data_IF_991560613292
#
_entry.id   IF_991560613292
#
_cell.length_a   1.000
_cell.length_b   1.000
_cell.length_c   1.000
_cell.angle_alpha   90.00
_cell.angle_beta   90.00
_cell.angle_gamma   90.00
#
_symmetry.space_group_name_H-M   'P 1'
#
loop_
_entity.id
_entity.type
_entity.pdbx_description
1 polymer ?
#
# COMPACT_ATOMS: atom_id res chain seq x y z
N UNK A 1 31.56 52.98 26.03
CA UNK A 1 30.67 52.89 24.89
C UNK A 1 29.41 51.90 24.93
N UNK A 2 28.69 52.89 24.45
CA UNK A 2 27.26 51.79 24.41
C UNK A 2 27.07 51.53 22.80
N UNK A 3 26.90 50.68 22.48
CA UNK A 3 26.62 50.38 20.99
C UNK A 3 25.31 50.32 20.84
N UNK A 4 25.09 51.10 19.82
CA UNK A 4 24.62 51.30 19.15
C UNK A 4 23.48 50.30 18.23
N UNK A 5 22.17 49.85 18.58
CA UNK A 5 22.02 48.31 18.62
C UNK A 5 20.97 49.01 17.27
N UNK A 6 21.69 48.91 15.77
CA UNK A 6 20.95 49.13 14.48
C UNK A 6 19.97 48.25 14.31
N UNK A 7 18.70 48.46 14.67
CA UNK A 7 17.34 47.46 14.77
C UNK A 7 16.87 46.83 12.92
N UNK A 8 16.83 45.55 12.80
CA UNK A 8 16.09 45.59 11.41
C UNK A 8 15.22 46.07 10.67
N UNK A 9 15.38 46.92 9.46
CA UNK A 9 14.39 47.95 8.85
C UNK A 9 13.22 47.10 8.70
N UNK A 10 12.06 47.85 8.70
CA UNK A 10 10.55 47.08 8.53
C UNK A 10 10.33 47.12 7.12
N UNK A 11 11.11 47.36 5.98
CA UNK A 11 11.63 47.12 4.63
C UNK A 11 12.39 46.45 4.29
N UNK A 12 13.46 46.18 4.88
CA UNK A 12 14.27 44.59 4.70
C UNK A 12 13.11 43.60 5.11
N UNK A 13 12.01 43.58 6.13
CA UNK A 13 11.49 42.57 6.59
C UNK A 13 10.37 42.39 5.51
N UNK A 14 9.76 43.25 4.84
CA UNK A 14 8.92 43.37 3.79
C UNK A 14 9.13 42.66 2.40
N UNK A 15 10.29 43.22 1.83
CA UNK A 15 11.19 42.30 1.37
C UNK A 15 11.87 40.83 0.98
N UNK A 16 11.78 40.50 2.14
CA UNK A 16 12.23 38.86 2.54
C UNK A 16 10.93 38.23 2.35
N UNK A 17 10.42 38.88 2.71
CA UNK A 17 8.59 38.35 2.66
C UNK A 17 8.14 37.85 1.56
N UNK A 18 8.36 38.99 0.76
CA UNK A 18 7.64 38.78 -0.55
C UNK A 18 8.63 38.00 -1.52
N UNK A 19 10.25 37.85 -0.90
CA UNK A 19 11.01 36.69 -1.73
C UNK A 19 10.35 35.69 -1.87
N UNK A 20 10.48 35.34 -0.31
CA UNK A 20 9.89 34.12 0.49
C UNK A 20 8.63 33.74 -0.39
N UNK A 21 7.45 34.07 -0.54
CA UNK A 21 6.35 34.04 -1.09
C UNK A 21 6.55 33.54 -2.54
N UNK A 22 7.43 34.75 -3.03
CA UNK A 22 7.35 33.85 -4.49
C UNK A 22 7.86 32.57 -4.79
N UNK A 23 8.93 32.14 -3.87
CA UNK A 23 9.91 30.94 -4.02
C UNK A 23 9.07 30.11 -3.67
N UNK A 24 7.99 30.32 -2.21
CA UNK A 24 6.87 29.00 -1.82
C UNK A 24 5.99 28.89 -2.56
N UNK A 25 5.68 29.76 -3.71
CA UNK A 25 4.11 29.27 -4.83
C UNK A 25 4.63 28.41 -5.58
N UNK A 26 5.94 28.02 -6.07
CA UNK A 26 6.56 27.20 -7.16
C UNK A 26 7.30 25.72 -6.10
N UNK A 27 7.80 25.99 -5.20
CA UNK A 27 8.34 25.15 -4.35
C UNK A 27 7.38 23.96 -3.61
N UNK A 28 6.23 24.41 -2.99
CA UNK A 28 5.26 23.69 -2.61
C UNK A 28 4.63 22.80 -2.97
N UNK A 29 3.93 22.99 -4.47
CA UNK A 29 3.63 21.76 -5.66
C UNK A 29 4.45 21.07 -5.87
N UNK A 30 5.41 21.45 -6.13
CA UNK A 30 6.93 21.09 -6.85
C UNK A 30 7.28 19.43 -5.51
N UNK A 31 7.38 20.05 -3.83
CA UNK A 31 7.96 19.10 -3.23
C UNK A 31 6.79 18.18 -2.83
N UNK A 32 5.05 18.63 -2.86
CA UNK A 32 4.10 17.69 -2.53
C UNK A 32 4.01 16.60 -4.00
N UNK A 33 4.53 16.97 -5.15
CA UNK A 33 4.41 15.98 -6.10
C UNK A 33 5.73 14.77 -5.67
N UNK A 34 6.77 15.39 -5.18
CA UNK A 34 8.03 14.15 -4.99
C UNK A 34 7.85 13.61 -3.91
N UNK A 35 6.79 14.48 -2.99
CA UNK A 35 6.52 13.38 -1.92
C UNK A 35 5.56 11.79 -2.44
N UNK A 36 4.63 12.46 -2.95
CA UNK A 36 3.79 11.58 -3.33
C UNK A 36 4.74 10.17 -3.97
N UNK A 37 5.16 10.75 -5.27
CA UNK A 37 6.25 9.54 -6.01
C UNK A 37 7.07 8.65 -4.88
N UNK A 38 7.72 9.38 -4.10
CA UNK A 38 8.61 8.79 -2.77
C UNK A 38 7.51 8.05 -2.42
N UNK A 39 6.15 8.78 -1.86
CA UNK A 39 5.58 7.19 -0.65
C UNK A 39 4.65 6.18 -2.30
N UNK A 40 5.08 6.53 -3.20
CA UNK A 40 4.25 5.31 -4.09
C UNK A 40 5.39 4.16 -4.42
N UNK A 41 5.99 4.55 -4.10
CA UNK A 41 7.66 3.75 -4.54
C UNK A 41 7.75 2.63 -3.34
N UNK A 42 7.62 3.43 -2.15
CA UNK A 42 7.67 2.82 -0.79
C UNK A 42 6.36 1.69 -0.90
N UNK A 43 5.42 2.09 -0.71
CA UNK A 43 3.98 1.24 -0.88
C UNK A 43 3.96 0.25 -1.83
N UNK A 44 4.93 0.60 -2.85
CA UNK A 44 5.32 -0.56 -3.94
C UNK A 44 5.85 -1.62 -3.79
N UNK A 45 7.28 -1.27 -3.07
CA UNK A 45 8.29 -1.39 -2.34
C UNK A 45 7.46 -2.74 -1.10
N UNK A 46 6.99 -2.21 -0.30
CA UNK A 46 6.26 -2.81 0.96
C UNK A 46 5.21 -4.04 0.43
N UNK A 47 3.96 -3.93 -0.07
CA UNK A 47 3.52 -4.53 -0.93
C UNK A 47 4.12 -5.39 -1.67
N UNK A 48 5.38 -4.93 -2.38
CA UNK A 48 5.93 -6.22 -3.12
C UNK A 48 6.64 -7.10 -2.23
N UNK A 49 6.66 -6.79 -0.66
CA UNK A 49 7.94 -7.86 -0.15
C UNK A 49 7.16 -9.13 0.35
N UNK A 50 5.86 -9.24 0.12
CA UNK A 50 5.14 -10.58 0.82
C UNK A 50 4.65 -11.12 -0.38
N UNK A 51 4.97 -11.21 -1.80
CA UNK A 51 4.93 -11.91 -3.02
C UNK A 51 5.97 -13.17 -2.90
N UNK A 52 6.82 -13.64 -2.33
CA UNK A 52 7.43 -14.84 -2.44
C UNK A 52 6.89 -15.43 -1.27
N UNK A 53 6.31 -14.95 -0.33
CA UNK A 53 5.94 -15.72 0.72
C UNK A 53 4.54 -15.93 0.26
N UNK A 54 3.68 -15.21 -0.28
CA UNK A 54 2.47 -15.82 -0.94
C UNK A 54 2.61 -16.84 -2.17
N UNK A 55 3.85 -16.91 -2.90
CA UNK A 55 4.32 -17.89 -4.00
C UNK A 55 4.12 -19.10 -2.76
N UNK A 56 5.69 -19.48 -1.75
CA UNK A 56 5.66 -20.10 -1.28
C UNK A 56 4.40 -21.07 -0.39
N UNK A 57 3.30 -20.34 0.04
CA UNK A 57 2.42 -20.65 0.55
C UNK A 57 1.29 -21.63 -0.46
N UNK A 58 1.20 -21.06 -1.43
CA UNK A 58 0.58 -21.51 -2.77
C UNK A 58 0.80 -23.25 -3.61
N UNK A 59 2.25 -22.94 -3.39
CA UNK A 59 3.01 -24.24 -3.97
C UNK A 59 3.20 -24.51 -2.79
N UNK A 60 2.71 -24.87 -1.60
CA UNK A 60 2.64 -25.56 -0.42
C UNK A 60 0.95 -26.27 0.26
N UNK A 61 0.56 -25.65 -0.77
CA UNK A 61 -0.89 -25.71 -0.69
C UNK A 61 -1.42 -24.70 0.26
N UNK A 62 -1.12 -24.34 0.74
CA UNK A 62 -1.32 -23.44 2.15
C UNK A 62 -2.35 -21.82 1.75
N UNK A 63 -3.57 -22.03 1.51
CA UNK A 63 -4.40 -20.63 1.12
C UNK A 63 -5.26 -20.37 2.19
N UNK A 64 -4.85 -20.71 2.88
CA UNK A 64 -5.90 -20.02 4.29
C UNK A 64 -4.59 -18.95 4.86
N UNK A 65 -4.58 -17.64 5.02
CA UNK A 65 -4.04 -16.67 5.88
C UNK A 65 -4.57 -17.48 7.38
N UNK A 66 -3.14 -17.24 8.19
CA UNK A 66 -3.14 -17.29 9.89
C UNK A 66 -2.06 -17.45 10.32
N UNK A 67 -1.96 -17.70 11.57
CA UNK A 67 -0.76 -18.64 12.21
C UNK A 67 -0.95 -19.96 12.77
N UNK A 68 -1.94 -20.75 12.51
CA UNK A 68 -2.14 -21.48 12.71
C UNK A 68 -1.45 -23.19 12.28
N UNK A 69 -1.40 -23.92 12.05
CA UNK A 69 -0.86 -25.30 11.48
C UNK A 69 -1.21 -25.34 10.57
N UNK A 70 -0.52 -25.62 9.24
CA UNK A 70 -1.30 -25.67 7.81
C UNK A 70 -1.93 -24.57 7.16
N UNK A 71 -1.38 -23.07 7.65
CA UNK A 71 -2.22 -21.93 7.32
C UNK A 71 -0.84 -20.96 6.75
N UNK A 72 -0.74 -20.44 5.73
CA UNK A 72 0.17 -19.33 5.46
C UNK A 72 0.25 -17.85 6.29
N UNK A 73 1.85 -18.05 7.41
CA UNK A 73 2.31 -17.06 8.24
C UNK A 73 2.68 -15.81 6.90
N UNK A 74 2.00 -14.83 6.23
CA UNK A 74 2.72 -13.60 5.26
C UNK A 74 3.49 -12.45 6.31
N UNK A 75 3.44 -12.33 7.36
CA UNK A 75 4.74 -12.05 7.76
C UNK A 75 4.61 -10.41 7.48
N UNK A 76 3.30 -9.93 7.52
CA UNK A 76 3.29 -8.24 7.25
C UNK A 76 3.92 -7.37 7.77
N UNK A 77 4.60 -6.48 7.32
CA UNK A 77 5.14 -5.42 8.10
C UNK A 77 4.36 -4.19 8.10
N UNK A 78 3.65 -3.27 8.87
CA UNK A 78 3.10 -1.89 8.65
C UNK A 78 3.38 -0.59 8.35
N UNK A 79 2.51 -0.33 7.88
CA UNK A 79 2.93 0.92 6.97
C UNK A 79 1.78 2.11 7.39
N UNK A 80 2.30 3.32 7.66
CA UNK A 80 1.49 4.52 8.32
C UNK A 80 1.20 4.98 7.08
N UNK A 81 1.19 4.57 5.62
CA UNK A 81 1.20 5.33 4.33
C UNK A 81 -0.10 4.08 3.74
N UNK A 82 -0.47 3.37 4.67
CA UNK A 82 -1.74 2.52 4.38
C UNK A 82 -2.67 2.32 5.22
N UNK A 83 -3.86 1.68 4.68
CA UNK A 83 -5.42 2.15 5.42
C UNK A 83 -5.18 0.48 6.15
N UNK A 84 -5.73 0.05 7.19
CA UNK A 84 -5.92 -0.81 7.75
C UNK A 84 -7.18 -1.48 7.77
N UNK A 85 -7.31 -2.32 6.29
CA UNK A 85 -8.23 -2.87 5.83
C UNK A 85 -8.21 -4.53 6.42
N UNK A 86 -8.96 -4.76 7.45
CA UNK A 86 -9.22 -5.77 8.20
C UNK A 86 -9.18 -7.36 7.31
N UNK A 87 -8.20 -7.51 6.89
CA UNK A 87 -8.47 -8.46 5.79
C UNK A 87 -7.17 -9.53 5.68
N UNK A 88 -5.92 -9.32 6.39
CA UNK A 88 -4.77 -10.88 6.92
C UNK A 88 -4.76 -10.59 8.51
N UNK A 89 -5.02 -11.35 9.16
CA UNK A 89 -4.67 -11.98 10.24
C UNK A 89 -3.24 -12.32 10.71
N UNK A 90 -2.76 -11.91 10.52
CA UNK A 90 -0.87 -11.84 10.56
C UNK A 90 0.09 -10.68 9.86
N UNK A 91 -0.88 -9.33 10.59
CA UNK A 91 0.59 -8.12 10.63
C UNK A 91 0.96 -7.84 11.57
N UNK A 92 2.35 -7.42 12.03
CA UNK A 92 2.82 -7.74 12.91
C UNK A 92 3.00 -5.89 13.34
N UNK A 93 2.22 -5.39 13.99
CA UNK A 93 2.21 -4.10 14.34
C UNK A 93 2.65 -3.65 15.20
N UNK A 94 4.19 -3.13 14.91
CA UNK A 94 4.80 -2.53 16.34
C UNK A 94 3.95 -1.41 17.20
N UNK A 95 3.51 -2.42 18.58
CA UNK A 95 2.75 -1.12 18.89
C UNK A 95 1.88 -2.25 19.99
N UNK A 96 2.43 -3.03 20.79
CA UNK A 96 1.44 -3.71 22.07
C UNK A 96 0.88 -4.82 21.58
N UNK A 97 1.52 -5.97 21.71
CA UNK A 97 0.74 -7.09 22.10
C UNK A 97 -0.46 -7.84 21.54
N UNK A 98 -0.03 -8.69 20.81
CA UNK A 98 -1.26 -9.86 20.51
C UNK A 98 -1.79 -9.54 19.00
N UNK A 99 -1.76 -10.15 17.94
CA UNK A 99 -2.49 -10.18 17.35
C UNK A 99 -2.92 -11.88 16.77
N UNK A 100 -2.87 -12.61 17.21
CA UNK A 100 -3.72 -13.56 17.14
C UNK A 100 -4.55 -13.42 17.02
N UNK A 101 -5.38 -13.43 15.98
CA UNK A 101 -7.00 -13.16 15.63
C UNK A 101 -6.96 -12.78 14.30
N UNK A 102 -7.63 -14.34 14.10
CA UNK A 102 -8.70 -14.45 12.55
C UNK A 102 -10.13 -13.58 13.22
N UNK A 103 -10.36 -12.57 12.40
CA UNK A 103 -11.28 -12.02 12.75
C UNK A 103 -11.49 -10.11 12.35
N UNK A 104 -12.86 -9.96 11.32
CA UNK A 104 -13.52 -8.57 11.04
C UNK A 104 -13.04 -8.20 12.46
N UNK A 105 -11.55 -7.49 13.06
CA UNK A 105 -11.21 -7.12 14.15
C UNK A 105 -11.12 -4.95 13.51
N UNK A 106 -11.62 -4.38 14.30
CA UNK A 106 -11.26 -3.05 13.97
C UNK A 106 -10.00 -2.32 15.28
N UNK A 107 -8.93 -3.35 14.81
CA UNK A 107 -7.60 -2.92 15.01
C UNK A 107 -7.45 -1.38 15.37
N UNK A 108 -7.53 -0.57 15.98
CA UNK A 108 -6.89 0.91 16.21
C UNK A 108 -5.96 0.79 15.79
N UNK A 109 -5.05 0.33 14.76
CA UNK A 109 -3.42 0.20 14.61
C UNK A 109 -3.21 1.35 13.79
N UNK A 110 -2.40 2.38 14.12
CA UNK A 110 -1.86 3.48 13.69
C UNK A 110 -1.20 3.39 12.17
N UNK A 111 -1.00 1.80 12.15
CA UNK A 111 -0.63 1.20 10.59
C UNK A 111 -1.17 0.65 9.38
N UNK A 112 -1.03 0.61 8.37
CA UNK A 112 -2.36 0.16 7.80
C UNK A 112 -1.58 -1.47 6.72
N UNK A 113 -2.01 -2.51 6.89
CA UNK A 113 -1.23 -3.60 5.50
C UNK A 113 -1.75 -3.93 4.19
N UNK A 114 -0.93 -4.37 3.52
CA UNK A 114 -2.06 -4.81 2.47
C UNK A 114 -3.03 -6.07 2.41
N UNK A 115 -3.73 -5.77 1.93
CA UNK A 115 -4.92 -6.85 1.87
C UNK A 115 -4.01 -8.20 0.76
N UNK A 116 -4.12 -9.30 1.34
CA UNK A 116 -3.82 -10.73 0.54
C UNK A 116 -5.29 -11.10 0.27
N UNK A 117 -5.31 -11.69 -0.84
CA UNK A 117 -6.22 -12.59 -1.12
C UNK A 117 -5.70 -14.15 -1.92
N UNK A 118 -5.39 -14.80 -0.94
CA UNK A 118 -5.35 -16.38 -1.65
C UNK A 118 -5.87 -16.72 -2.72
N UNK A 119 -5.66 -17.75 -3.70
CA UNK A 119 -6.48 -18.87 -4.48
C UNK A 119 -7.74 -19.12 -3.39
N UNK A 120 -8.97 -19.42 -3.97
CA UNK A 120 -9.93 -20.33 -3.25
C UNK A 120 -9.14 -21.86 -3.07
N UNK A 121 -9.47 -22.19 -2.16
CA UNK A 121 -8.82 -23.64 -1.98
C UNK A 121 -9.68 -24.26 -2.37
N UNK A 122 -9.60 -25.04 -3.70
CA UNK A 122 -10.39 -26.05 -3.85
C UNK A 122 -10.79 -27.16 -2.63
N UNK A 123 -11.64 -27.24 -2.59
CA UNK A 123 -12.54 -27.93 -1.32
C UNK A 123 -11.84 -29.23 -1.14
N UNK A 124 -10.54 -29.33 -0.80
CA UNK A 124 -9.66 -31.14 -0.13
C UNK A 124 -9.67 -30.41 1.08
N UNK A 125 -9.80 -29.84 1.93
CA UNK A 125 -9.43 -30.03 3.65
C UNK A 125 -10.83 -30.43 3.87
N UNK A 126 -10.51 -31.69 4.36
CA UNK A 126 -11.63 -32.44 5.62
C UNK A 126 -10.74 -32.18 6.69
N UNK A 127 -11.03 -31.35 7.95
CA UNK A 127 -10.15 -31.59 8.95
C UNK A 127 -10.01 -32.85 9.09
N UNK A 128 -9.01 -33.75 9.01
CA UNK A 128 -8.68 -34.79 9.20
C UNK A 128 -7.16 -35.31 9.07
N UNK A 129 -6.18 -35.20 10.65
CA UNK A 129 -4.75 -36.02 10.36
C UNK A 129 -4.91 -36.90 9.63
N UNK A 130 -5.37 -37.46 8.42
CA UNK A 130 -5.09 -38.69 7.67
C UNK A 130 -5.33 -38.35 6.08
N UNK A 131 -4.40 -38.81 5.50
CA UNK A 131 -3.81 -38.14 4.07
C UNK A 131 -4.85 -39.43 3.26
N UNK A 132 -5.93 -38.57 2.84
CA UNK A 132 -6.30 -39.01 1.66
C UNK A 132 -7.23 -38.11 0.78
N UNK A 133 -7.28 -37.37 0.01
CA UNK A 133 -7.87 -36.41 -0.28
C UNK A 133 -8.26 -36.00 -2.11
N UNK A 134 -8.08 -36.66 -3.13
CA UNK A 134 -7.93 -36.19 -4.22
C UNK A 134 -9.95 -35.93 -4.79
N UNK A 135 -10.24 -34.57 -5.01
CA UNK A 135 -11.02 -34.23 -5.93
C UNK A 135 -10.91 -33.38 -6.96
N UNK A 136 -10.23 -33.34 -8.17
CA UNK A 136 -10.51 -32.12 -8.94
C UNK A 136 -11.79 -31.72 -9.38
N UNK A 137 -12.19 -30.15 -9.33
CA UNK A 137 -12.77 -29.54 -9.66
C UNK A 137 -12.39 -28.57 -10.37
N UNK A 138 -11.48 -28.73 -12.00
CA UNK A 138 -11.26 -28.02 -12.31
C UNK A 138 -11.29 -26.16 -12.69
N UNK A 139 -11.72 -25.56 -11.19
CA UNK A 139 -11.31 -24.10 -11.11
C UNK A 139 -10.35 -23.22 -10.11
N UNK A 140 -9.29 -24.15 -9.98
CA UNK A 140 -8.52 -24.08 -9.40
C UNK A 140 -7.10 -22.98 -9.73
N UNK A 141 -7.84 -21.72 -9.89
CA UNK A 141 -7.22 -20.48 -10.57
C UNK A 141 -6.22 -20.17 -9.36
N UNK A 142 -4.78 -20.66 -9.73
CA UNK A 142 -3.65 -20.18 -8.44
C UNK A 142 -3.44 -18.55 -8.44
N UNK A 143 -4.33 -18.04 -8.77
CA UNK A 143 -4.61 -16.26 -8.84
C UNK A 143 -4.32 -16.23 -7.13
N UNK A 144 -3.93 -14.76 -7.06
CA UNK A 144 -3.66 -14.49 -5.97
C UNK A 144 -3.40 -12.46 -5.91
N UNK A 145 -3.85 -11.99 -4.91
CA UNK A 145 -4.08 -10.38 -4.97
C UNK A 145 -3.46 -9.57 -3.92
N UNK A 146 -2.19 -8.69 -4.22
CA UNK A 146 -1.66 -8.09 -3.10
C UNK A 146 -2.30 -6.91 -3.05
N UNK A 147 -3.20 -6.13 -2.46
CA UNK A 147 -3.84 -4.82 -3.09
C UNK A 147 -3.21 -3.89 -1.71
N UNK A 148 -2.47 -3.08 -2.27
CA UNK A 148 -1.95 -2.03 -1.12
C UNK A 148 -3.01 -0.52 -1.17
N UNK A 149 -3.64 -0.34 0.11
CA UNK A 149 -4.78 0.88 -0.19
C UNK A 149 -3.69 1.99 0.35
N UNK A 150 -3.92 3.36 -0.12
CA UNK A 150 -3.43 4.29 0.18
C UNK A 150 -3.99 5.00 1.62
N UNK A 151 -3.89 5.33 2.27
CA UNK A 151 -4.48 5.76 3.61
C UNK A 151 -4.53 6.98 3.97
N UNK A 152 -4.84 8.21 4.93
CA UNK A 152 -4.89 9.79 4.77
C UNK A 152 -3.79 9.58 5.33
N UNK A 153 -2.43 9.58 5.62
CA UNK A 153 -1.12 9.97 5.97
C UNK A 153 -0.60 10.08 4.70
N UNK A 154 -0.62 9.29 3.24
CA UNK A 154 -0.34 9.41 2.13
C UNK A 154 -0.68 10.91 2.03
N UNK A 155 0.35 10.87 0.57
CA UNK A 155 -0.06 12.52 0.13
C UNK A 155 -1.37 12.49 -0.52
N UNK A 156 -1.99 13.99 -0.37
CA UNK A 156 -3.68 13.87 -0.30
C UNK A 156 -3.87 13.54 -1.61
N UNK A 157 -3.26 13.76 -2.67
CA UNK A 157 -3.44 13.04 -4.10
C UNK A 157 -3.30 11.33 -3.97
N UNK A 158 -2.94 10.46 -3.48
CA UNK A 158 -2.95 9.19 -3.37
C UNK A 158 -4.09 8.58 -2.30
N UNK A 159 -4.42 9.44 -1.25
CA UNK A 159 -5.56 8.75 -0.34
C UNK A 159 -7.03 8.17 -1.28
N UNK A 160 -7.54 7.01 -0.80
CA UNK A 160 -8.10 6.09 -1.18
C UNK A 160 -7.30 5.84 -3.17
N UNK A 161 -6.27 5.81 -3.38
CA UNK A 161 -6.11 5.12 -4.17
C UNK A 161 -5.69 3.52 -3.78
N UNK A 162 -5.21 2.67 -4.86
CA UNK A 162 -4.36 1.37 -4.24
C UNK A 162 -3.40 1.04 -6.03
N UNK A 163 -2.88 0.01 -5.23
CA UNK A 163 -2.12 -0.72 -6.02
C UNK A 163 -1.96 -2.05 -5.61
N UNK A 164 -2.39 -2.99 -6.90
CA UNK A 164 -2.76 -4.36 -7.19
C UNK A 164 -1.48 -4.94 -7.93
N UNK A 165 -0.64 -5.82 -6.98
CA UNK A 165 0.02 -7.07 -7.51
C UNK A 165 -1.17 -8.09 -7.85
N UNK A 166 -1.67 -8.87 -8.85
CA UNK A 166 -2.27 -9.74 -9.48
C UNK A 166 -0.89 -10.84 -9.81
N UNK A 167 -1.38 -11.90 -9.21
CA UNK A 167 -0.78 -13.47 -9.67
C UNK A 167 -1.51 -14.17 -10.81
N UNK A 168 -1.32 -14.77 -11.91
CA UNK A 168 -2.25 -15.25 -12.80
C UNK A 168 -1.70 -17.35 -12.03
N UNK A 169 -2.91 -18.12 -13.03
CA UNK A 169 -2.70 -19.52 -12.68
C UNK A 169 -1.38 -20.01 -12.78
N UNK A 170 -0.49 -19.71 -13.69
CA UNK A 170 0.69 -19.61 -13.91
C UNK A 170 2.03 -19.28 -12.94
N UNK A 171 1.77 -18.41 -11.73
CA UNK A 171 2.47 -17.87 -11.50
C UNK A 171 3.10 -16.48 -11.82
N UNK A 172 3.08 -15.90 -12.85
CA UNK A 172 2.94 -14.53 -13.03
C UNK A 172 2.70 -13.19 -12.50
N UNK A 173 3.45 -12.28 -11.81
CA UNK A 173 2.83 -11.34 -11.30
C UNK A 173 2.71 -10.47 -12.24
N UNK A 174 1.65 -9.63 -11.94
CA UNK A 174 1.18 -8.63 -13.16
C UNK A 174 1.00 -7.50 -11.91
N UNK A 175 1.27 -5.66 -12.36
CA UNK A 175 0.68 -4.61 -11.43
C UNK A 175 -0.30 -3.44 -12.14
N UNK A 176 -0.76 -3.32 -11.14
CA UNK A 176 -1.60 -2.25 -12.02
C UNK A 176 -2.09 -1.56 -10.19
N UNK A 177 -2.04 0.04 -11.20
CA UNK A 177 -2.62 1.26 -9.97
C UNK A 177 -3.52 1.56 -9.88
N UNK A 178 -4.80 2.64 -9.09
CA UNK A 178 -5.56 3.47 -9.66
C UNK A 178 -4.78 5.01 -8.97
N UNK A 179 -3.44 4.52 -8.51
CA UNK A 179 -2.48 6.09 -8.53
C UNK A 179 -3.00 7.00 -9.93
N UNK A 180 -2.83 8.23 -10.02
CA UNK A 180 -2.94 9.09 -11.21
C UNK A 180 -1.24 8.29 -12.08
N UNK A 181 -1.45 8.94 -13.40
CA UNK A 181 -0.43 8.27 -13.88
C UNK A 181 0.37 9.29 -13.90
N UNK A 182 0.48 10.40 -13.42
CA UNK A 182 1.85 11.43 -12.89
C UNK A 182 2.53 10.57 -12.33
N UNK A 183 2.01 9.88 -11.16
CA UNK A 183 2.61 9.39 -9.55
C UNK A 183 3.14 7.98 -9.97
N UNK A 184 2.13 7.14 -11.05
CA UNK A 184 2.65 5.64 -11.48
C UNK A 184 3.52 5.17 -11.66
N UNK A 185 4.56 4.34 -11.08
CA UNK A 185 5.48 3.80 -11.15
C UNK A 185 5.56 3.07 -13.17
N UNK A 186 6.62 2.71 -14.08
CA UNK A 186 6.56 1.96 -15.06
C UNK A 186 6.05 0.70 -15.30
N UNK A 187 6.46 -0.16 -14.16
CA UNK A 187 6.53 -1.68 -13.82
C UNK A 187 5.20 -1.46 -12.91
N UNK A 188 4.17 -0.63 -13.30
CA UNK A 188 2.79 -0.58 -12.90
C UNK A 188 1.98 0.67 -13.07
N UNK A 189 1.70 0.15 -14.26
CA UNK A 189 0.70 1.09 -15.12
C UNK A 189 -0.55 1.58 -14.46
N UNK A 190 -1.04 2.95 -14.82
CA UNK A 190 -2.18 3.37 -13.66
C UNK A 190 -3.61 2.15 -14.73
N UNK A 191 -4.29 1.68 -13.73
CA UNK A 191 -5.73 1.34 -15.09
C UNK A 191 -6.59 2.39 -15.19
N UNK A 192 -6.98 2.10 -16.33
CA UNK A 192 -7.38 3.15 -16.92
C UNK A 192 -9.30 2.88 -16.67
N UNK A 193 -9.54 2.62 -15.12
CA UNK A 193 -10.80 2.52 -14.05
C UNK A 193 -11.01 3.77 -14.08
N UNK A 194 -9.96 4.33 -13.98
CA UNK A 194 -10.24 5.64 -13.59
C UNK A 194 -10.32 6.76 -15.13
N UNK A 195 -11.22 6.66 -15.76
CA UNK A 195 -11.72 7.62 -16.61
C UNK A 195 -12.71 8.95 -16.66
N UNK A 196 -12.90 8.94 -14.66
CA UNK A 196 -13.59 10.12 -14.22
C UNK A 196 -12.95 11.09 -13.55
N UNK A 197 -11.66 11.13 -13.10
CA UNK A 197 -11.47 12.36 -12.06
C UNK A 197 -9.92 12.53 -12.84
N UNK A 198 -10.55 13.96 -13.57
CA UNK A 198 -9.57 14.95 -13.81
C UNK A 198 -9.06 14.82 -15.65
N UNK A 199 -9.89 15.00 -16.43
CA UNK A 199 -9.91 15.95 -17.60
C UNK A 199 -10.49 17.15 -17.31
N UNK A 200 -9.74 17.80 -16.37
CA UNK A 200 -9.78 19.04 -16.78
C UNK A 200 -8.58 20.27 -15.98
N UNK A 201 -8.20 21.18 -16.67
CA UNK A 201 -7.36 22.23 -16.79
C UNK A 201 -5.63 21.79 -17.46
N UNK A 202 -5.52 22.77 -18.60
CA UNK A 202 -4.08 22.97 -18.72
C UNK A 202 -3.91 22.79 -20.19
N UNK A 203 -5.01 23.59 -20.79
CA UNK A 203 -4.03 23.77 -22.34
C UNK A 203 -4.88 25.63 -22.86
N UNK A 204 -3.50 26.13 -23.22
CA UNK A 204 -3.77 27.66 -22.95
C UNK A 204 -3.48 28.70 -22.02
#
# INVERSE_FOLDING_TARGET
MKSLQKGFTLIELMIVIAIIGILAAIAVPQYQNYIARSQVTRVMAEAGAVKTTVETCILDGRTTIGDGANQCQLGLVGSNLMVNQGGNGNGTGNGNGNGTGNGNGTATATVGFPVVTMPTANNGNGNNGNGNGNNGNGNDNNNATIVAHFGNNAATTLAGSTLTWSRDANGTWTCSTTVPAKYAPANCPASNNNAGAGAGAGGN
#
